data_IF_864115730510
#
_entry.id   IF_864115730510
#
_cell.length_a   1.000
_cell.length_b   1.000
_cell.length_c   1.000
_cell.angle_alpha   90.00
_cell.angle_beta   90.00
_cell.angle_gamma   90.00
#
_symmetry.space_group_name_H-M   'P 1'
#
loop_
_entity.id
_entity.type
_entity.pdbx_description
1 polymer ?
#
# COMPACT_ATOMS: atom_id res chain seq x y z
N UNK A 1 -22.24 -6.19 13.67
CA UNK A 1 -21.79 -7.63 13.89
C UNK A 1 -20.63 -7.62 14.75
N UNK A 2 -19.69 -7.15 14.30
CA UNK A 2 -18.08 -7.53 15.40
C UNK A 2 -18.28 -7.28 16.80
N UNK A 3 -18.91 -6.09 16.66
CA UNK A 3 -18.96 -5.26 18.52
C UNK A 3 -19.98 -6.01 19.23
N UNK A 4 -21.05 -7.25 18.89
CA UNK A 4 -21.61 -7.54 19.78
C UNK A 4 -21.06 -8.88 20.08
N UNK A 5 -19.96 -9.39 19.04
CA UNK A 5 -19.15 -10.63 19.21
C UNK A 5 -18.23 -10.28 20.27
N UNK A 6 -17.37 -9.01 20.37
CA UNK A 6 -16.25 -8.64 21.33
C UNK A 6 -16.73 -8.29 22.50
N UNK A 7 -18.28 -8.15 22.87
CA UNK A 7 -18.96 -8.08 24.61
C UNK A 7 -19.43 -9.49 24.43
N UNK A 8 -19.38 -10.89 24.24
CA UNK A 8 -19.28 -11.63 25.15
C UNK A 8 -18.17 -12.25 25.04
N UNK A 9 -17.09 -12.23 24.49
CA UNK A 9 -16.29 -12.79 24.45
C UNK A 9 -15.27 -12.69 25.81
N UNK A 10 -14.26 -14.20 25.40
CA UNK A 10 -13.90 -13.73 27.02
C UNK A 10 -12.22 -12.80 26.52
N UNK A 11 -11.32 -12.87 27.83
CA UNK A 11 -10.42 -11.53 27.96
C UNK A 11 -9.27 -12.19 26.71
N UNK A 12 -9.04 -13.65 26.63
CA UNK A 12 -8.29 -13.65 25.47
C UNK A 12 -8.72 -13.70 24.59
N UNK A 13 -10.17 -13.86 23.86
CA UNK A 13 -10.72 -13.75 22.92
C UNK A 13 -10.69 -11.77 21.97
N UNK A 14 -10.87 -11.33 23.48
CA UNK A 14 -11.26 -9.68 23.20
C UNK A 14 -9.71 -9.46 22.68
N UNK A 15 -8.74 -9.70 23.04
CA UNK A 15 -7.26 -9.08 22.62
C UNK A 15 -6.77 -9.64 21.86
N UNK A 16 -7.52 -10.89 20.65
CA UNK A 16 -7.06 -11.08 19.62
C UNK A 16 -8.17 -10.38 18.20
N UNK A 17 -9.38 -9.72 18.85
CA UNK A 17 -9.85 -9.43 18.54
C UNK A 17 -9.88 -7.89 18.19
N UNK A 18 -8.95 -7.35 19.10
CA UNK A 18 -8.61 -5.71 19.30
C UNK A 18 -6.81 -5.93 18.62
N UNK A 19 -6.24 -6.96 18.15
CA UNK A 19 -5.24 -6.99 17.36
C UNK A 19 -5.57 -7.15 16.13
N UNK A 20 -6.46 -7.49 15.49
CA UNK A 20 -7.12 -8.00 13.99
C UNK A 20 -7.90 -6.51 13.82
N UNK A 21 -8.51 -5.87 14.69
CA UNK A 21 -9.24 -4.31 14.06
C UNK A 21 -8.30 -3.56 14.25
N UNK A 22 -6.72 -3.54 14.83
CA UNK A 22 -5.69 -3.06 15.24
C UNK A 22 -4.84 -3.26 13.44
N UNK A 23 -4.79 -4.47 13.07
CA UNK A 23 -4.28 -4.73 11.72
C UNK A 23 -5.17 -4.31 10.89
N UNK A 24 -5.94 -4.91 11.32
CA UNK A 24 -7.19 -3.87 9.81
C UNK A 24 -7.35 -2.82 9.76
N UNK A 25 -7.46 -1.77 10.48
CA UNK A 25 -7.30 -0.33 10.41
C UNK A 25 -5.86 0.37 9.88
N UNK A 26 -4.89 -0.47 10.57
CA UNK A 26 -3.32 -0.48 9.72
C UNK A 26 -3.46 -0.72 8.15
N UNK A 27 -3.92 -1.53 7.76
CA UNK A 27 -4.41 -2.33 6.07
C UNK A 27 -5.04 -0.91 5.61
N UNK A 28 -6.19 -0.25 6.19
CA UNK A 28 -7.27 0.26 5.92
C UNK A 28 -6.38 1.74 5.17
N UNK A 29 -5.89 2.21 6.22
CA UNK A 29 -5.25 3.39 6.39
C UNK A 29 -4.07 3.38 4.88
N UNK A 30 -3.25 2.14 5.22
CA UNK A 30 -2.02 1.88 3.80
C UNK A 30 -2.78 1.72 2.50
N UNK A 31 -4.18 1.56 2.36
CA UNK A 31 -4.78 1.03 1.30
C UNK A 31 -5.05 2.39 0.38
N UNK A 32 -5.40 3.55 1.68
CA UNK A 32 -6.06 4.63 1.02
C UNK A 32 -4.84 5.63 0.59
N UNK A 33 -3.56 5.43 1.90
CA UNK A 33 -2.45 6.40 0.91
C UNK A 33 -1.94 5.95 -0.33
N UNK A 34 -2.25 4.55 -0.52
CA UNK A 34 -1.70 3.79 -1.91
C UNK A 34 -2.91 4.75 -2.78
N UNK A 35 -4.09 4.89 -2.29
CA UNK A 35 -4.98 5.05 -3.68
C UNK A 35 -4.99 6.95 -3.84
N UNK A 36 -3.89 7.34 -2.77
CA UNK A 36 -4.06 9.08 -2.98
C UNK A 36 -2.93 8.60 -3.90
N UNK A 37 -1.60 8.10 -3.95
CA UNK A 37 -0.26 7.93 -4.19
C UNK A 37 -0.59 7.75 -5.68
N UNK A 38 -1.49 6.95 -6.11
CA UNK A 38 -1.45 5.86 -7.26
C UNK A 38 -2.72 7.11 -8.42
N UNK A 39 -3.35 7.65 -7.96
CA UNK A 39 -4.35 8.93 -8.45
C UNK A 39 -3.26 10.07 -8.87
N UNK A 40 -2.77 10.34 -7.65
CA UNK A 40 -1.56 12.07 -8.07
C UNK A 40 -1.07 11.60 -9.62
N UNK A 41 -0.42 9.81 -9.36
CA UNK A 41 0.13 9.64 -10.60
C UNK A 41 -0.19 9.70 -11.72
N UNK A 42 -1.60 9.07 -11.99
CA UNK A 42 -2.46 9.05 -12.61
C UNK A 42 -2.75 10.24 -13.21
N UNK A 43 -2.95 10.98 -12.54
CA UNK A 43 -2.88 12.86 -13.02
C UNK A 43 -1.94 13.75 -13.33
N UNK A 44 -0.59 13.41 -13.24
CA UNK A 44 0.83 13.65 -13.86
C UNK A 44 0.77 13.06 -15.05
N UNK A 45 0.27 12.29 -15.40
CA UNK A 45 0.02 12.05 -17.13
C UNK A 45 1.50 11.52 -17.48
N UNK A 46 2.26 10.76 -16.47
CA UNK A 46 4.26 10.38 -17.21
C UNK A 46 3.47 9.93 -18.53
N UNK A 47 4.97 10.07 -19.31
CA UNK A 47 4.61 9.14 -20.48
C UNK A 47 5.53 7.93 -20.58
N UNK A 48 5.08 7.01 -21.00
CA UNK A 48 5.57 5.71 -20.65
C UNK A 48 6.06 4.65 -22.20
N UNK A 49 7.09 4.80 -22.53
CA UNK A 49 7.72 4.17 -23.98
C UNK A 49 8.01 2.85 -23.16
N UNK A 50 7.30 2.02 -24.30
CA UNK A 50 7.42 0.43 -23.64
C UNK A 50 8.30 -0.03 -24.23
N UNK A 51 9.31 0.37 -25.01
CA UNK A 51 10.67 -0.30 -25.20
C UNK A 51 11.76 -0.30 -24.87
N UNK A 52 11.59 1.05 -23.49
CA UNK A 52 12.61 1.49 -22.40
C UNK A 52 12.71 0.05 -21.43
N UNK A 53 11.73 -0.96 -21.89
CA UNK A 53 11.59 -1.93 -21.00
C UNK A 53 11.59 -1.89 -19.29
N UNK A 54 11.11 -3.19 -18.64
CA UNK A 54 10.61 -3.52 -17.28
C UNK A 54 11.62 -2.63 -16.16
N UNK A 55 12.86 -2.66 -16.20
CA UNK A 55 14.15 -1.84 -15.80
C UNK A 55 13.48 -0.14 -15.56
N UNK A 56 13.72 0.05 -16.69
CA UNK A 56 13.61 1.16 -16.82
C UNK A 56 12.36 2.13 -16.31
N UNK A 57 10.96 1.22 -16.56
CA UNK A 57 9.59 1.65 -16.27
C UNK A 57 9.49 0.99 -14.96
N UNK A 58 9.90 0.45 -14.23
CA UNK A 58 9.57 0.12 -13.01
C UNK A 58 10.08 1.56 -11.97
N UNK A 59 11.12 2.49 -12.48
CA UNK A 59 11.98 3.29 -11.62
C UNK A 59 10.22 4.60 -11.80
N UNK A 60 9.98 4.74 -12.97
CA UNK A 60 8.67 5.68 -12.94
C UNK A 60 7.94 5.90 -12.27
N UNK A 61 7.55 4.16 -11.50
CA UNK A 61 6.27 4.68 -11.08
C UNK A 61 7.03 4.58 -9.43
N UNK A 62 8.24 5.03 -8.96
CA UNK A 62 8.60 5.65 -7.55
C UNK A 62 8.65 4.71 -6.32
N UNK A 63 7.52 4.91 -5.55
CA UNK A 63 7.43 4.69 -4.48
C UNK A 63 5.78 3.70 -4.21
N UNK A 64 5.48 3.57 -5.68
CA UNK A 64 3.94 3.16 -5.73
C UNK A 64 4.86 1.60 -5.62
N UNK A 65 5.27 0.85 -6.61
CA UNK A 65 5.40 -0.77 -6.61
C UNK A 65 6.57 -1.26 -5.62
N UNK A 66 6.21 -2.27 -5.28
CA UNK A 66 7.06 -3.42 -4.83
C UNK A 66 8.20 -3.13 -5.35
N UNK A 67 9.30 -3.72 -4.78
CA UNK A 67 10.90 -4.17 -5.12
C UNK A 67 11.96 -3.53 -6.42
N UNK A 68 11.06 -1.81 -6.39
CA UNK A 68 11.79 -1.46 -6.99
C UNK A 68 13.22 -1.46 -7.19
N UNK A 69 13.80 -0.80 -6.03
CA UNK A 69 15.35 -1.13 -5.55
C UNK A 69 16.19 -2.70 -6.21
N UNK A 70 15.39 -3.88 -6.80
CA UNK A 70 15.86 -4.58 -7.08
C UNK A 70 15.55 -5.19 -8.38
N UNK A 71 14.55 -4.32 -9.55
CA UNK A 71 13.95 -4.69 -10.33
C UNK A 71 15.07 -3.43 -11.18
N UNK A 72 15.05 -1.82 -10.71
CA UNK A 72 15.19 -0.69 -11.39
C UNK A 72 16.94 -0.34 -10.95
N UNK A 73 17.31 -1.47 -9.91
CA UNK A 73 18.17 -0.68 -9.43
C UNK A 73 19.23 0.16 -8.62
N UNK A 74 17.78 1.26 -8.33
CA UNK A 74 17.89 2.29 -7.38
C UNK A 74 16.65 2.87 -6.64
N UNK A 75 17.06 2.52 -5.69
CA UNK A 75 15.80 3.23 -4.33
C UNK A 75 14.55 3.95 -5.14
N UNK A 76 13.51 3.24 -4.47
CA UNK A 76 12.40 4.15 -5.20
C UNK A 76 12.60 5.46 -5.04
N UNK A 77 11.98 6.85 -5.96
CA UNK A 77 12.02 8.39 -5.47
C UNK A 77 10.54 8.21 -5.04
N UNK A 78 10.08 9.11 -3.97
CA UNK A 78 9.22 9.00 -3.54
C UNK A 78 8.14 10.04 -4.54
N UNK A 79 6.80 9.87 -4.67
CA UNK A 79 6.10 10.82 -5.66
C UNK A 79 5.48 11.95 -5.23
N UNK A 80 6.29 12.63 -5.68
CA UNK A 80 5.92 14.43 -5.12
C UNK A 80 4.51 14.81 -4.89
#
# INVERSE_FOLDING_TARGET
MLGNSKATATGAEQRTIDKDLKTIAKKQAELVKFDEELKHLAEMKITQDLDDGVKVNYGKFGNLLSDVKAIHGKAPEKIK
#
